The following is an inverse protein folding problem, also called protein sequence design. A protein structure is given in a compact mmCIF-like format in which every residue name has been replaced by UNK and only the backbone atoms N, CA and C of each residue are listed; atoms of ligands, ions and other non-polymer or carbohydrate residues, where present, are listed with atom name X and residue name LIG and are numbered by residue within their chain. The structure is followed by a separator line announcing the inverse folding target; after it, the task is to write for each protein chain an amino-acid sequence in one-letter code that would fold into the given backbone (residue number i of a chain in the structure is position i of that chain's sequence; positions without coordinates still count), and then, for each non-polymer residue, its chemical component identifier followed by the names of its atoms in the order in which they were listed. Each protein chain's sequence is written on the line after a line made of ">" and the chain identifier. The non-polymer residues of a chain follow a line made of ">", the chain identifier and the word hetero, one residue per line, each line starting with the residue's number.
data_IF_295791432283
#
_entry.id   IF_295791432283
#
_cell.length_a   1.000
_cell.length_b   1.000
_cell.length_c   1.000
_cell.angle_alpha   90.00
_cell.angle_beta   90.00
_cell.angle_gamma   90.00
#
_symmetry.space_group_name_H-M   'P 1'
#
loop_
_entity.id
_entity.type
_entity.pdbx_description
1 polymer ?
#
# COMPACT_ATOMS: atom_id res chain seq x y z
N UNK A 1 -0.73 10.65 -14.97
CA UNK A 1 -1.64 10.47 -13.29
C UNK A 1 -1.92 9.21 -13.79
N UNK A 2 -2.24 8.81 -12.87
CA UNK A 2 -2.94 7.54 -12.44
C UNK A 2 -4.37 7.52 -12.51
N UNK A 3 -5.17 5.98 -12.56
CA UNK A 3 -6.41 5.86 -12.60
C UNK A 3 -6.67 5.78 -11.75
N UNK A 4 -6.55 6.00 -10.54
CA UNK A 4 -7.40 5.60 -9.52
C UNK A 4 -6.66 7.06 -8.49
N UNK A 5 -7.88 7.47 -7.68
CA UNK A 5 -7.93 8.48 -6.95
C UNK A 5 -7.68 7.91 -5.22
N UNK A 6 -7.99 6.28 -4.83
CA UNK A 6 -7.68 5.65 -3.32
C UNK A 6 -7.87 4.35 -3.86
N UNK A 7 -6.34 3.77 -3.20
CA UNK A 7 -6.33 2.28 -3.52
C UNK A 7 -6.20 2.11 -1.90
N UNK A 8 -6.65 1.15 -1.05
CA UNK A 8 -6.80 0.11 -0.28
C UNK A 8 -6.24 -1.18 -0.50
N UNK A 9 -4.87 -1.50 -0.20
CA UNK A 9 -4.16 -2.51 -0.05
C UNK A 9 -4.72 -3.66 1.35
N UNK A 10 -5.18 -4.73 1.31
CA UNK A 10 -5.14 -5.54 2.44
C UNK A 10 -4.78 -6.48 2.31
N UNK A 11 -3.02 -6.61 2.55
CA UNK A 11 -2.04 -7.08 2.53
C UNK A 11 -0.99 -6.51 2.76
N UNK A 12 0.29 -7.27 3.87
CA UNK A 12 1.44 -6.24 3.80
C UNK A 12 2.66 -6.11 2.62
N UNK A 13 3.34 -5.27 2.93
CA UNK A 13 4.34 -4.75 2.16
C UNK A 13 5.84 -4.86 2.69
N UNK A 14 6.80 -5.32 2.37
CA UNK A 14 7.93 -5.39 3.42
C UNK A 14 8.63 -3.89 3.02
N UNK A 15 8.06 -2.72 2.10
CA UNK A 15 8.42 -1.33 2.05
C UNK A 15 7.47 -0.63 1.20
N UNK A 16 7.20 0.80 1.27
CA UNK A 16 6.78 1.22 0.46
C UNK A 16 6.63 0.66 -0.82
N UNK A 17 5.30 0.11 -1.54
CA UNK A 17 4.85 -0.14 -2.73
C UNK A 17 4.61 1.23 -3.78
N UNK A 18 5.62 1.01 -4.20
CA UNK A 18 5.37 2.04 -5.41
C UNK A 18 4.61 2.25 -6.64
N UNK A 19 4.48 -0.04 -6.93
CA UNK A 19 3.92 0.38 -8.06
C UNK A 19 2.74 0.65 -7.78
N UNK A 20 1.65 0.75 -6.34
CA UNK A 20 0.40 1.66 -6.13
C UNK A 20 0.76 2.71 -6.08
N UNK A 21 1.52 3.65 -5.53
CA UNK A 21 1.83 4.68 -6.25
C UNK A 21 1.53 5.12 -7.09
N UNK A 22 2.38 4.75 -8.23
CA UNK A 22 2.68 4.85 -9.47
C UNK A 22 1.39 5.01 -9.92
N UNK A 23 -0.18 4.32 -9.64
CA UNK A 23 -1.05 4.31 -10.30
C UNK A 23 -2.53 5.14 -9.48
N UNK A 24 -1.47 6.33 -8.49
CA UNK A 24 -2.64 7.06 -8.14
C UNK A 24 -2.62 8.23 -8.73
N UNK A 25 -3.90 9.01 -8.72
CA UNK A 25 -3.80 10.51 -9.63
C UNK A 25 -3.25 11.46 -8.61
N UNK A 26 -3.42 12.94 -9.16
CA UNK A 26 -3.22 13.48 -7.99
C UNK A 26 -3.57 14.33 -6.67
N UNK A 27 -2.89 14.27 -5.61
CA UNK A 27 -3.61 14.00 -4.36
C UNK A 27 -4.61 12.64 -4.08
N UNK A 28 -4.07 11.50 -4.92
CA UNK A 28 -4.68 10.46 -4.53
C UNK A 28 -4.28 9.76 -3.17
N UNK A 29 -4.64 8.71 -2.37
CA UNK A 29 -4.28 8.05 -1.18
C UNK A 29 -4.46 6.66 -1.83
N UNK A 30 -3.21 6.27 -1.06
CA UNK A 30 -2.78 4.72 -0.78
C UNK A 30 -2.86 4.12 0.77
N UNK A 31 -3.98 3.76 1.37
CA UNK A 31 -3.59 2.81 2.23
C UNK A 31 -3.07 0.98 2.42
N UNK A 32 -2.20 0.75 2.84
CA UNK A 32 -1.30 0.16 3.06
C UNK A 32 -0.87 -0.35 4.45
N UNK A 33 -0.81 -2.00 4.88
CA UNK A 33 0.40 -2.17 5.70
C UNK A 33 1.62 -1.82 5.05
N UNK A 34 2.51 -1.65 5.81
CA UNK A 34 3.80 -1.80 6.11
C UNK A 34 4.78 -1.77 6.87
N UNK A 35 5.55 -3.63 6.66
CA UNK A 35 6.46 -4.20 7.51
C UNK A 35 7.02 -5.52 7.13
N UNK A 36 7.32 -6.19 8.33
CA UNK A 36 7.87 -7.42 7.72
C UNK A 36 6.25 -8.53 7.44
N UNK A 37 6.58 -9.83 6.63
CA UNK A 37 5.26 -10.23 6.23
C UNK A 37 4.80 -10.72 7.58
N UNK A 38 5.83 -11.66 8.27
CA UNK A 38 5.36 -12.64 9.32
C UNK A 38 5.25 -11.85 10.61
N UNK A 39 5.39 -10.25 10.56
CA UNK A 39 5.31 -9.43 11.67
C UNK A 39 4.44 -8.52 11.99
N UNK A 40 4.84 -7.33 13.08
CA UNK A 40 3.39 -6.54 13.07
C UNK A 40 3.96 -5.38 11.99
N UNK A 41 2.85 -5.04 11.58
CA UNK A 41 3.11 -4.01 10.45
C UNK A 41 2.51 -2.59 10.66
N UNK A 42 2.99 -1.61 10.12
CA UNK A 42 2.07 0.04 10.51
C UNK A 42 1.46 0.11 9.45
N UNK A 43 -0.01 0.41 9.77
CA UNK A 43 -0.93 0.76 8.73
C UNK A 43 -0.13 2.46 8.35
N UNK A 44 -0.39 2.41 7.48
CA UNK A 44 -0.10 3.77 6.71
C UNK A 44 -1.04 3.90 5.68
N UNK A 45 -1.30 5.45 5.82
CA UNK A 45 -1.98 6.39 5.05
C UNK A 45 -0.66 7.07 4.16
N UNK A 46 -0.73 6.59 2.96
CA UNK A 46 0.08 7.68 1.50
C UNK A 46 -0.89 8.38 0.71
N UNK A 47 -0.09 9.59 0.97
CA UNK A 47 -1.35 10.93 0.20
C UNK A 47 0.26 11.70 -0.61
N UNK A 48 -0.77 11.62 -2.15
CA UNK A 48 0.68 11.95 -3.10
C UNK A 48 0.12 13.32 -3.27
N UNK A 49 1.49 13.80 -3.05
CA UNK A 49 1.70 15.65 -2.88
C UNK A 49 2.64 15.77 -4.07
N UNK A 50 1.85 16.26 -5.53
CA UNK A 50 2.89 16.84 -6.72
C UNK A 50 3.48 15.14 -6.77
N UNK A 51 5.12 15.54 -6.32
CA UNK A 51 5.76 14.50 -7.26
C UNK A 51 6.68 13.39 -5.67
N UNK A 52 6.32 13.99 -4.57
CA UNK A 52 6.15 13.37 -3.55
C UNK A 52 4.90 12.68 -2.56
N UNK A 53 5.17 12.09 -1.52
CA UNK A 53 4.14 11.55 -0.90
C UNK A 53 4.28 11.48 0.58
N UNK A 54 3.36 12.23 1.20
CA UNK A 54 3.26 12.19 2.89
C UNK A 54 2.90 11.10 3.22
N UNK A 55 3.08 10.87 4.34
CA UNK A 55 3.13 9.38 5.46
C UNK A 55 2.60 9.56 6.46
N UNK A 56 1.79 9.24 6.76
CA UNK A 56 0.90 9.22 8.53
C UNK A 56 0.29 7.97 8.78
N UNK A 57 0.97 7.31 9.82
CA UNK A 57 1.01 6.38 10.39
C UNK A 57 -0.37 5.94 11.35
N UNK A 58 -1.72 5.25 10.41
CA UNK A 58 -2.92 5.12 12.08
C UNK A 58 -2.88 4.24 12.84
N UNK A 59 -1.89 3.14 12.88
CA UNK A 59 -1.92 2.23 13.89
C UNK A 59 -0.86 0.86 13.53
N UNK A 60 -0.60 0.06 14.55
CA UNK A 60 -0.30 -1.72 14.35
C UNK A 60 -1.41 -2.37 13.98
N UNK A 61 -1.16 -3.14 13.00
CA UNK A 61 -1.95 -4.30 12.62
C UNK A 61 -0.86 -5.91 12.11
N UNK A 62 -1.47 -6.71 11.72
CA UNK A 62 -1.23 -8.18 11.40
C UNK A 62 -1.59 -8.69 9.84
N UNK A 63 -1.80 -8.27 9.04
CA UNK A 63 -2.23 -8.94 7.93
C UNK A 63 -0.88 -9.94 7.02
N UNK A 64 -1.52 -10.88 6.22
CA UNK A 64 -0.98 -11.69 5.25
C UNK A 64 -0.28 -10.91 4.61
N UNK A 65 0.72 -11.76 3.58
CA UNK A 65 1.72 -11.27 2.76
C UNK A 65 1.37 -11.86 1.37
N UNK A 66 0.94 -10.97 0.22
CA UNK A 66 0.74 -11.11 -1.05
C UNK A 66 1.71 -12.29 -1.69
N UNK A 67 0.63 -13.29 -1.50
CA UNK A 67 1.46 -14.78 -2.26
C UNK A 67 2.02 -14.09 -4.22
N UNK A 68 3.49 -14.36 -4.46
CA UNK A 68 3.83 -14.44 -5.37
C UNK A 68 3.67 -15.85 -6.01
N UNK A 69 2.38 -15.58 -7.54
CA UNK A 69 2.28 -16.46 -7.92
C UNK A 69 0.84 -16.05 -8.80
N UNK A 70 0.96 -16.86 -10.21
CA UNK A 70 -0.61 -16.57 -11.16
C UNK A 70 -1.31 -16.85 -10.18
N UNK A 71 -2.13 -16.78 -10.33
CA UNK A 71 -3.65 -16.72 -9.70
C UNK A 71 -4.55 -18.25 -10.33
N UNK A 72 -4.10 -19.21 -9.28
CA UNK A 72 -5.19 -20.51 -10.41
C UNK A 72 -6.13 -20.55 -9.90
N UNK A 73 -7.00 -20.51 -11.60
CA UNK A 73 -8.43 -20.90 -12.14
C UNK A 73 -8.28 -22.02 -10.78
N UNK A 74 -9.38 -22.64 -9.71
CA UNK A 74 -9.98 -23.21 -9.27
C UNK A 74 -11.23 -23.60 -9.63
#
# INVERSE_FOLDING_TARGET
>A
EGPFDRIVAWATFDSLPRFLLDQLSSGGIVIAPIGPEEGEQVLAKLTKVGSRFEREDIGMVRLQPILRSVAAVI
#
